data_IF_449373541729
#
_entry.id   IF_449373541729
#
_cell.length_a   1.000
_cell.length_b   1.000
_cell.length_c   1.000
_cell.angle_alpha   90.00
_cell.angle_beta   90.00
_cell.angle_gamma   90.00
#
_symmetry.space_group_name_H-M   'P 1'
#
loop_
_entity.id
_entity.type
_entity.pdbx_description
1 polymer ?
#
# COMPACT_ATOMS: atom_id res chain seq x y z
N UNK A 1 2.99 18.04 1.88
CA UNK A 1 4.73 18.38 1.93
C UNK A 1 5.07 17.25 0.94
N UNK A 2 5.35 18.68 -0.62
CA UNK A 2 6.23 17.71 -1.76
C UNK A 2 7.56 16.84 -1.08
N UNK A 3 6.95 15.60 -1.16
CA UNK A 3 8.33 14.18 -1.06
C UNK A 3 8.85 14.89 -2.55
N UNK A 4 10.21 15.52 -2.28
CA UNK A 4 11.40 15.05 -3.03
C UNK A 4 11.94 13.96 -3.45
N UNK A 5 11.33 13.02 -4.06
CA UNK A 5 11.44 11.50 -4.42
C UNK A 5 12.77 11.42 -4.69
N UNK A 6 13.16 10.29 -3.40
CA UNK A 6 14.67 10.04 -3.55
C UNK A 6 14.92 9.29 -5.05
N UNK A 7 16.07 8.96 -5.20
CA UNK A 7 16.64 8.42 -6.96
C UNK A 7 16.00 6.55 -6.28
N UNK A 8 16.08 6.25 -4.84
CA UNK A 8 15.38 5.23 -4.69
C UNK A 8 13.64 4.80 -5.07
N UNK A 9 13.09 5.93 -4.78
CA UNK A 9 11.75 5.75 -5.17
C UNK A 9 11.80 5.92 -6.30
N UNK A 10 12.18 6.78 -7.08
CA UNK A 10 12.12 6.67 -8.64
C UNK A 10 12.47 5.70 -9.20
N UNK A 11 13.61 4.53 -8.48
CA UNK A 11 13.62 3.62 -9.32
C UNK A 11 12.85 2.66 -9.20
N UNK A 12 12.52 2.31 -7.83
CA UNK A 12 11.26 1.45 -7.46
C UNK A 12 9.93 1.48 -8.53
N UNK A 13 9.63 3.03 -8.51
CA UNK A 13 8.53 3.27 -9.33
C UNK A 13 9.04 2.69 -10.63
N UNK A 14 9.60 3.45 -11.34
CA UNK A 14 9.76 2.17 -12.70
C UNK A 14 10.31 0.91 -12.71
N UNK A 15 10.69 0.21 -11.63
CA UNK A 15 10.85 -1.24 -11.83
C UNK A 15 8.88 -1.78 -11.63
N UNK A 16 8.19 -0.78 -10.87
CA UNK A 16 6.38 -1.45 -11.12
C UNK A 16 6.25 -1.38 -12.08
N UNK A 17 5.96 -2.24 -13.29
CA UNK A 17 5.05 -2.72 -13.96
C UNK A 17 3.95 -2.91 -14.22
N UNK A 18 3.19 -3.24 -13.04
CA UNK A 18 2.04 -3.80 -12.75
C UNK A 18 1.17 -2.89 -11.66
N UNK A 19 -0.22 -3.09 -11.39
CA UNK A 19 -0.82 -2.11 -10.69
C UNK A 19 -0.74 -2.51 -9.00
N UNK A 20 -0.45 -3.55 -9.23
CA UNK A 20 -0.28 -4.46 -8.02
C UNK A 20 1.48 -4.33 -7.27
N UNK A 21 2.15 -3.96 -8.11
CA UNK A 21 3.44 -3.98 -7.69
C UNK A 21 3.30 -2.33 -7.56
N UNK A 22 2.88 -1.27 -8.49
CA UNK A 22 3.10 0.40 -7.82
C UNK A 22 2.41 0.30 -6.79
N UNK A 23 1.09 -0.43 -6.54
CA UNK A 23 0.05 -0.33 -5.52
C UNK A 23 1.85 -0.85 -4.26
N UNK A 24 1.91 -1.47 -3.99
CA UNK A 24 3.33 -2.21 -3.20
C UNK A 24 4.19 -1.23 -2.90
N UNK A 25 4.88 -0.64 -4.37
CA UNK A 25 5.66 -0.04 -4.28
C UNK A 25 5.26 1.75 -3.42
N UNK A 26 4.42 2.18 -3.52
CA UNK A 26 3.29 3.61 -2.78
C UNK A 26 3.12 2.91 -1.74
N UNK A 27 2.62 1.96 -1.11
CA UNK A 27 2.53 1.40 0.08
C UNK A 27 4.05 1.32 1.34
N UNK A 28 5.00 1.07 0.36
CA UNK A 28 6.16 0.80 0.96
C UNK A 28 6.84 2.78 1.06
N UNK A 29 6.72 2.99 0.14
CA UNK A 29 6.62 4.61 0.56
C UNK A 29 6.23 5.66 1.37
N UNK A 30 5.29 5.30 1.22
CA UNK A 30 4.52 6.13 2.13
C UNK A 30 4.26 6.02 3.41
N UNK A 31 4.63 4.37 4.22
CA UNK A 31 5.24 4.45 5.06
C UNK A 31 5.99 4.58 6.12
N UNK A 32 5.79 5.24 6.86
CA UNK A 32 6.30 5.88 7.83
C UNK A 32 7.63 6.53 7.42
N UNK A 33 7.43 7.02 6.13
CA UNK A 33 8.44 8.24 5.22
C UNK A 33 9.50 7.05 4.64
N UNK A 34 9.13 5.87 4.23
CA UNK A 34 9.70 5.13 3.09
C UNK A 34 10.62 4.33 4.61
N UNK A 35 10.56 3.97 5.68
CA UNK A 35 11.36 3.37 6.49
C UNK A 35 11.54 2.05 6.26
N UNK A 36 10.42 1.52 5.43
CA UNK A 36 10.55 0.22 4.87
C UNK A 36 11.43 -0.35 3.67
N UNK A 37 11.90 1.10 3.13
CA UNK A 37 12.52 0.85 1.54
C UNK A 37 13.93 1.00 2.42
N UNK A 38 14.51 0.63 3.79
CA UNK A 38 15.73 0.51 4.11
C UNK A 38 16.16 -0.93 4.66
N UNK A 39 15.15 -1.69 4.10
CA UNK A 39 15.72 -3.35 4.23
C UNK A 39 16.21 -3.69 3.20
N UNK A 40 16.98 -5.09 3.35
CA UNK A 40 17.51 -5.85 2.33
C UNK A 40 16.90 -6.09 1.39
N UNK A 41 15.38 -6.48 1.44
CA UNK A 41 14.80 -6.34 0.20
C UNK A 41 14.65 -5.52 -0.98
N UNK A 42 14.67 -4.00 -0.42
CA UNK A 42 14.79 -3.37 -1.80
C UNK A 42 16.59 -3.60 -1.75
N UNK A 43 16.71 -4.32 -3.40
CA UNK A 43 17.53 -4.20 -4.30
C UNK A 43 18.11 -3.58 -5.31
N UNK A 44 19.12 -3.23 -5.35
CA UNK A 44 19.99 -2.35 -6.07
C UNK A 44 21.06 -3.21 -6.88
N UNK A 45 21.48 -2.85 -8.32
CA UNK A 45 22.66 -3.21 -9.17
C UNK A 45 23.88 -2.05 -8.84
N UNK A 46 24.62 -1.93 -9.54
CA UNK A 46 25.68 -0.93 -9.72
C UNK A 46 25.40 -0.08 -10.88
N UNK A 47 24.35 -0.29 -11.39
CA UNK A 47 23.82 0.31 -12.01
C UNK A 47 22.62 1.11 -12.03
N UNK A 48 22.07 1.27 -10.89
CA UNK A 48 21.55 2.08 -10.25
C UNK A 48 20.24 1.93 -10.42
N UNK A 49 20.07 0.70 -11.03
CA UNK A 49 18.14 -0.15 -10.76
C UNK A 49 17.91 -0.32 -9.63
N UNK A 50 16.28 -0.38 -9.30
CA UNK A 50 16.29 -0.80 -7.62
C UNK A 50 15.06 -1.77 -8.00
N UNK A 51 14.81 -2.78 -7.34
CA UNK A 51 13.54 -3.50 -7.31
C UNK A 51 13.23 -4.04 -5.67
N UNK A 52 11.86 -4.50 -5.88
CA UNK A 52 11.57 -4.85 -4.27
C UNK A 52 11.48 -6.46 -4.42
N UNK A 53 12.32 -7.59 -3.93
CA UNK A 53 12.23 -8.84 -3.54
C UNK A 53 11.74 -9.07 -2.65
N UNK A 54 10.52 -9.96 -2.60
CA UNK A 54 9.42 -10.45 -1.82
C UNK A 54 10.21 -11.54 -0.79
N UNK A 55 11.21 -12.48 -1.88
CA UNK A 55 11.40 -13.60 -0.83
C UNK A 55 12.23 -13.24 -0.08
N UNK A 56 13.24 -12.13 -0.44
CA UNK A 56 14.17 -11.44 0.46
C UNK A 56 13.68 -10.97 1.30
N UNK A 57 12.88 -10.50 1.72
CA UNK A 57 11.87 -9.89 2.50
C UNK A 57 10.91 -10.68 3.42
N UNK A 58 10.74 -11.90 3.29
CA UNK A 58 10.08 -12.78 3.40
C UNK A 58 11.27 -13.15 4.59
N UNK A 59 12.12 -13.29 4.43
CA UNK A 59 13.64 -14.08 4.81
C UNK A 59 13.83 -13.11 6.20
N UNK A 60 13.89 -11.90 5.57
CA UNK A 60 14.50 -10.98 6.77
C UNK A 60 13.95 -10.04 7.57
N UNK A 61 13.05 -10.14 7.10
CA UNK A 61 11.51 -9.17 8.30
C UNK A 61 11.52 -9.70 10.02
N UNK A 62 11.89 -10.72 10.08
CA UNK A 62 12.29 -10.86 11.68
C UNK A 62 12.27 -9.68 12.63
N UNK A 63 13.31 -8.97 12.15
CA UNK A 63 13.81 -7.78 13.47
C UNK A 63 12.70 -6.88 13.20
N UNK A 64 11.68 -6.80 12.80
CA UNK A 64 10.51 -5.89 12.59
C UNK A 64 9.85 -5.63 13.46
N UNK A 65 8.93 -4.38 13.77
CA UNK A 65 8.17 -4.59 14.54
C UNK A 65 6.45 -5.42 13.93
N UNK A 66 5.99 -5.54 15.17
CA UNK A 66 4.23 -6.50 14.41
C UNK A 66 3.74 -5.56 13.21
N UNK A 67 3.52 -4.27 13.32
CA UNK A 67 2.57 -3.50 12.86
C UNK A 67 3.66 -3.42 11.29
N UNK A 68 5.02 -2.94 11.11
CA UNK A 68 6.14 -3.27 9.90
C UNK A 68 6.14 -4.40 9.41
N UNK A 69 6.23 -5.41 10.17
CA UNK A 69 5.62 -6.65 9.42
C UNK A 69 4.72 -7.32 8.56
N UNK A 70 3.27 -6.60 9.16
CA UNK A 70 2.08 -7.15 8.52
C UNK A 70 2.41 -5.79 7.35
N UNK A 71 2.43 -4.92 7.68
CA UNK A 71 3.00 -3.52 5.85
C UNK A 71 3.46 -4.50 5.04
N UNK A 72 4.48 -4.46 5.54
CA UNK A 72 5.76 -5.43 4.36
C UNK A 72 4.96 -6.66 3.84
N UNK A 73 4.55 -7.44 5.46
CA UNK A 73 3.53 -8.66 4.41
C UNK A 73 2.58 -8.26 3.30
N UNK A 74 1.46 -7.30 3.45
CA UNK A 74 0.86 -6.74 2.34
C UNK A 74 1.24 -6.78 1.34
N UNK A 75 2.60 -5.06 1.33
CA UNK A 75 3.49 -5.38 -0.12
C UNK A 75 4.27 -6.72 -0.92
N UNK A 76 4.54 -7.89 0.15
CA UNK A 76 5.56 -9.22 -0.56
C UNK A 76 3.52 -9.46 -1.41
N UNK A 77 2.43 -9.45 -0.71
CA UNK A 77 1.42 -10.03 -0.97
C UNK A 77 0.91 -9.58 -2.23
N UNK A 78 0.82 -8.22 -2.65
CA UNK A 78 0.79 -7.77 -3.82
C UNK A 78 1.56 -7.99 -4.96
N UNK A 79 3.42 -8.01 -4.66
CA UNK A 79 3.91 -8.33 -5.74
C UNK A 79 4.12 -10.49 -6.46
N UNK A 80 3.85 -11.15 -5.05
CA UNK A 80 4.35 -11.92 -5.34
C UNK A 80 2.67 -13.25 -4.80
N UNK A 81 2.37 -14.02 -5.20
CA UNK A 81 1.31 -14.68 -4.68
C UNK A 81 1.68 -16.04 -3.48
N UNK A 82 3.12 -16.17 -3.70
CA UNK A 82 4.04 -17.09 -2.61
C UNK A 82 3.97 -16.86 -1.70
N UNK A 83 3.55 -15.38 -1.61
CA UNK A 83 2.93 -14.72 0.16
C UNK A 83 2.18 -14.08 0.76
N UNK A 84 1.07 -14.86 0.27
CA UNK A 84 -0.49 -14.55 1.08
C UNK A 84 -0.56 -13.88 2.33
N UNK A 85 -1.51 -13.00 2.63
CA UNK A 85 -1.98 -12.50 3.88
C UNK A 85 -3.48 -12.83 3.88
N UNK A 86 -3.53 -12.93 5.62
CA UNK A 86 -4.85 -13.02 6.07
C UNK A 86 -5.03 -11.24 6.28
N UNK A 87 -6.15 -10.90 5.84
CA UNK A 87 -6.25 -9.45 5.87
C UNK A 87 -6.78 -9.50 7.13
N UNK A 88 -7.65 -10.00 7.95
CA UNK A 88 -8.15 -10.04 9.04
C UNK A 88 -7.32 -9.98 10.35
N UNK A 89 -6.31 -10.66 9.98
CA UNK A 89 -5.25 -10.91 11.32
C UNK A 89 -4.45 -9.72 10.81
N UNK A 90 -3.90 -9.06 9.67
CA UNK A 90 -3.08 -7.64 9.11
C UNK A 90 -4.05 -6.57 9.42
N UNK A 91 -5.28 -6.57 9.71
CA UNK A 91 -6.32 -5.06 10.09
C UNK A 91 -5.94 -4.98 11.72
N UNK A 92 -5.84 -6.16 12.28
CA UNK A 92 -6.51 -6.21 13.55
C UNK A 92 -4.92 -5.84 14.14
N UNK A 93 -3.83 -5.53 13.71
CA UNK A 93 -2.35 -5.77 14.05
C UNK A 93 -1.30 -4.34 13.59
N UNK A 94 -2.64 -3.68 12.80
CA UNK A 94 -1.79 -2.09 12.65
C UNK A 94 -2.67 -0.83 13.12
N UNK A 95 -2.37 0.13 13.25
CA UNK A 95 -2.21 1.32 13.68
C UNK A 95 -3.45 1.98 12.63
N UNK A 96 -4.11 2.93 12.90
CA UNK A 96 -4.63 3.29 12.37
C UNK A 96 -4.15 4.15 10.91
N UNK A 97 -3.01 5.01 10.78
CA UNK A 97 -2.43 5.65 10.08
C UNK A 97 -2.10 4.29 8.75
N UNK A 98 -1.57 3.27 9.64
CA UNK A 98 -0.51 2.15 8.89
C UNK A 98 -1.84 1.50 7.88
N UNK A 99 -3.66 1.21 8.59
CA UNK A 99 -4.73 0.75 8.10
C UNK A 99 -5.17 1.63 7.15
N UNK A 100 -5.50 3.04 6.69
CA UNK A 100 -5.38 4.03 5.96
C UNK A 100 -4.61 3.61 4.54
N UNK A 101 -3.37 3.72 4.24
CA UNK A 101 -2.32 3.18 3.36
C UNK A 101 -2.61 2.10 2.99
N UNK A 102 -2.67 1.01 4.20
CA UNK A 102 -2.91 -0.52 3.33
C UNK A 102 -4.23 -0.72 2.53
N UNK A 103 -5.20 -0.04 3.22
CA UNK A 103 -6.43 0.22 2.28
C UNK A 103 -6.29 1.00 0.97
N UNK A 104 -5.95 2.28 1.18
CA UNK A 104 -5.28 2.82 -0.76
C UNK A 104 -4.08 1.82 -1.16
N UNK A 105 -3.55 1.06 -0.77
CA UNK A 105 -2.47 0.30 -1.48
C UNK A 105 -3.93 -0.71 -2.04
N UNK A 106 -4.73 -1.42 -1.75
CA UNK A 106 -5.11 -2.64 -1.97
C UNK A 106 -6.56 -2.07 -3.03
N UNK A 107 -6.96 -0.59 -2.64
CA UNK A 107 -7.82 0.05 -3.87
C UNK A 107 -6.89 0.23 -5.20
N UNK A 108 -6.00 0.94 -4.89
CA UNK A 108 -4.64 0.89 -6.35
C UNK A 108 -4.33 -0.23 -6.74
N UNK A 109 -4.29 -1.33 -6.12
CA UNK A 109 -4.30 -2.61 -6.82
C UNK A 109 -5.71 -2.88 -7.32
N UNK A 110 -6.65 -2.70 -7.06
CA UNK A 110 -7.70 -3.02 -7.48
C UNK A 110 -8.21 -1.98 -8.92
N UNK A 111 -7.44 -0.93 -9.32
CA UNK A 111 -7.47 0.36 -9.93
C UNK A 111 -8.00 1.45 -9.61
N UNK A 112 -8.62 1.40 -7.92
CA UNK A 112 -8.96 2.91 -7.66
C UNK A 112 -8.25 3.77 -7.73
N UNK A 113 -8.53 5.29 -8.02
CA UNK A 113 -7.55 6.40 -7.70
C UNK A 113 -7.18 7.08 -6.57
N UNK A 114 -6.34 7.64 -6.24
CA UNK A 114 -6.18 7.92 -4.49
C UNK A 114 -6.96 9.03 -4.12
N UNK A 115 -7.98 9.48 -4.80
CA UNK A 115 -9.09 10.30 -4.50
C UNK A 115 -10.13 9.11 -3.90
N UNK A 116 -9.78 8.17 -3.54
CA UNK A 116 -10.73 7.40 -2.73
C UNK A 116 -11.19 7.90 -1.19
N UNK A 117 -10.51 8.88 -1.19
CA UNK A 117 -10.84 9.42 0.23
C UNK A 117 -12.01 10.29 0.05
N UNK A 118 -12.94 10.54 -1.19
CA UNK A 118 -14.15 10.98 -1.20
C UNK A 118 -14.99 10.08 -1.88
N UNK A 119 -15.58 9.21 -0.69
CA UNK A 119 -17.06 8.36 -0.36
C UNK A 119 -17.80 9.58 0.20
N UNK A 120 -17.97 10.55 0.10
CA UNK A 120 -18.70 11.46 0.91
C UNK A 120 -20.14 12.03 0.09
N UNK A 121 -20.10 11.79 -1.06
CA UNK A 121 -20.61 12.17 -2.64
C UNK A 121 -21.41 10.91 -3.22
N UNK A 122 -22.30 10.22 -2.40
CA UNK A 122 -23.50 9.59 -2.74
C UNK A 122 -24.62 9.39 -1.18
N UNK A 123 -24.96 10.74 -1.31
CA UNK A 123 -26.31 10.41 -0.37
C UNK A 123 -26.64 11.95 -1.40
N UNK A 124 -27.43 11.64 -2.48
CA UNK A 124 -28.34 12.63 -3.44
C UNK A 124 -29.48 11.63 -2.86
N UNK A 125 -29.97 12.09 -1.39
CA UNK A 125 -31.11 11.99 -1.08
C UNK A 125 -32.72 12.85 -1.86
N UNK A 126 -33.09 11.59 -2.83
CA UNK A 126 -33.69 11.78 -3.85
C UNK A 126 -35.23 12.24 -2.44
N UNK A 127 -35.57 13.19 -2.22
CA UNK A 127 -36.54 13.95 -1.29
C UNK A 127 -37.97 12.84 -1.42
N UNK A 128 -38.23 11.81 -0.79
CA UNK A 128 -39.78 11.83 -0.70
C UNK A 128 -41.06 12.75 -0.69
N UNK A 129 -41.62 13.10 -1.81
CA UNK A 129 -42.44 13.66 -2.19
C UNK A 129 -43.55 13.67 -1.31
N UNK A 130 -43.62 14.59 -0.15
CA UNK A 130 -45.02 14.60 0.32
C UNK A 130 -46.08 13.59 -0.65
N UNK A 131 -46.67 12.71 1.12
CA UNK A 131 -48.27 12.11 0.22
C UNK A 131 -49.02 13.27 1.19
N UNK A 132 -49.89 13.36 0.50
CA UNK A 132 -51.04 14.13 1.19
C UNK A 132 -52.62 13.10 1.32
N UNK A 133 -52.22 13.46 2.88
CA UNK A 133 -53.34 12.28 3.07
C UNK A 133 -54.98 12.91 2.57
N UNK A 134 -56.01 11.84 2.34
CA UNK A 134 -56.93 12.55 2.14
C UNK A 134 -57.85 11.36 2.98
#
# INVERSE_FOLDING_TARGET
>A
MKNDSTPRDMGLRHWAETTCEQAAVELLISFNGGHLLDGPWVRRTDAGSCWFDPEVAAAECGHLSGGQRRVLQVAMSLVSSKHPVDLGDVMTGIDPKAFVLVAQAIGQAYGLSPSFHDMSATHDATKPTHCKEK
#
